data_IF_738364333886
#
_entry.id   IF_738364333886
#
_cell.length_a   1.000
_cell.length_b   1.000
_cell.length_c   1.000
_cell.angle_alpha   90.00
_cell.angle_beta   90.00
_cell.angle_gamma   90.00
#
_symmetry.space_group_name_H-M   'P 1'
#
loop_
_entity.id
_entity.type
_entity.pdbx_description
1 polymer ?
#
# COMPACT_ATOMS: atom_id res chain seq x y z
N UNK A 1 13.27 49.20 7.09
CA UNK A 1 12.67 48.10 6.47
C UNK A 1 11.51 47.37 7.33
N UNK A 2 10.63 46.74 6.10
CA UNK A 2 9.82 45.93 6.56
C UNK A 2 9.99 44.74 8.00
N UNK A 3 11.03 44.22 7.68
CA UNK A 3 11.28 43.27 8.87
C UNK A 3 11.80 44.40 10.26
N UNK A 4 12.37 45.75 10.18
CA UNK A 4 12.04 45.91 11.63
C UNK A 4 10.96 46.50 12.00
N UNK A 5 9.80 46.58 11.37
CA UNK A 5 8.10 47.03 11.54
C UNK A 5 7.87 45.59 12.24
N UNK A 6 8.11 44.71 11.33
CA UNK A 6 7.24 43.08 12.06
C UNK A 6 7.72 42.74 13.14
N UNK A 7 9.37 43.10 13.28
CA UNK A 7 10.06 42.59 14.81
C UNK A 7 9.53 43.72 15.58
N UNK A 8 8.82 45.00 15.48
CA UNK A 8 9.03 45.99 16.95
C UNK A 8 7.96 45.47 17.55
N UNK A 9 6.64 45.05 16.94
CA UNK A 9 5.41 44.50 17.18
C UNK A 9 4.71 43.24 18.15
N UNK A 10 5.62 42.15 17.75
CA UNK A 10 5.07 41.12 17.89
C UNK A 10 6.53 40.36 19.03
N UNK A 11 7.51 40.38 19.37
CA UNK A 11 8.48 39.92 20.14
C UNK A 11 8.66 40.09 21.36
N UNK A 12 7.84 40.93 21.95
CA UNK A 12 8.12 41.74 23.61
C UNK A 12 6.61 40.76 24.04
N UNK A 13 6.82 39.78 24.65
CA UNK A 13 6.08 38.60 25.53
C UNK A 13 4.64 38.69 25.88
N UNK A 14 4.34 37.81 24.61
CA UNK A 14 2.89 37.95 24.35
C UNK A 14 2.73 36.66 25.78
N UNK A 15 1.76 37.42 26.98
CA UNK A 15 0.66 37.22 27.63
C UNK A 15 -0.42 38.21 26.95
N UNK A 16 -0.71 37.53 25.41
CA UNK A 16 -1.71 38.31 24.24
C UNK A 16 -3.22 37.52 24.94
N UNK A 17 -4.36 38.13 25.74
CA UNK A 17 -5.39 38.48 26.43
C UNK A 17 -6.23 38.67 24.96
N UNK A 18 -5.92 39.31 23.93
CA UNK A 18 -6.76 39.61 23.01
C UNK A 18 -6.68 38.86 21.69
N UNK A 19 -8.02 38.95 21.14
CA UNK A 19 -8.16 37.75 19.61
C UNK A 19 -8.06 39.17 18.91
N UNK A 20 -6.99 38.34 17.88
CA UNK A 20 -6.99 39.16 16.82
C UNK A 20 -7.98 39.05 15.51
N UNK A 21 -8.50 39.91 15.10
CA UNK A 21 -9.97 39.93 14.43
C UNK A 21 -9.75 39.00 13.17
N UNK A 22 -10.73 37.90 13.00
CA UNK A 22 -10.90 37.12 11.71
C UNK A 22 -10.52 37.95 10.60
N UNK A 23 -11.37 39.21 10.63
CA UNK A 23 -10.83 40.04 8.64
C UNK A 23 -9.18 40.35 8.77
N UNK A 24 -8.43 40.70 10.22
CA UNK A 24 -7.38 41.12 9.92
C UNK A 24 -6.22 39.78 9.44
N UNK A 25 -6.60 38.77 10.01
CA UNK A 25 -5.96 37.52 9.46
C UNK A 25 -5.78 37.07 7.99
N UNK A 26 -7.55 37.47 7.93
CA UNK A 26 -7.74 37.26 6.19
C UNK A 26 -6.77 38.20 5.55
N UNK A 27 -6.57 39.25 5.85
CA UNK A 27 -5.98 40.28 4.94
C UNK A 27 -4.39 40.40 5.04
N UNK A 28 -3.97 39.74 5.80
CA UNK A 28 -2.72 39.14 6.28
C UNK A 28 -2.31 38.44 5.30
N UNK A 29 -3.20 37.33 5.08
CA UNK A 29 -3.18 35.47 4.58
C UNK A 29 -2.93 36.48 3.62
N UNK A 30 -3.87 36.90 2.44
CA UNK A 30 -3.72 37.24 1.11
C UNK A 30 -2.45 38.34 0.81
N UNK A 31 -2.18 39.00 2.06
CA UNK A 31 -0.63 39.79 1.98
C UNK A 31 0.47 38.93 1.77
N UNK A 32 0.23 37.15 2.42
CA UNK A 32 1.32 36.63 2.19
C UNK A 32 2.03 35.99 0.98
N UNK A 33 0.67 36.30 -0.04
CA UNK A 33 0.68 35.19 -1.37
C UNK A 33 2.09 35.71 -2.21
N UNK A 34 2.13 36.79 -2.37
CA UNK A 34 3.76 36.96 -3.13
C UNK A 34 4.88 36.09 -2.39
N UNK A 35 4.83 36.23 -1.17
CA UNK A 35 6.18 35.99 -0.57
C UNK A 35 6.16 34.55 -0.05
N UNK A 36 5.10 33.59 0.01
CA UNK A 36 5.59 32.53 0.62
C UNK A 36 6.54 31.65 0.25
N UNK A 37 7.19 31.49 -0.50
CA UNK A 37 8.55 30.96 -0.50
C UNK A 37 9.92 31.29 -0.05
N UNK A 38 9.62 32.31 0.53
CA UNK A 38 10.69 33.24 1.48
C UNK A 38 10.92 32.24 2.45
N UNK A 39 11.86 31.96 2.98
CA UNK A 39 12.86 31.06 3.94
C UNK A 39 12.02 31.67 5.34
N UNK A 40 12.32 32.97 5.51
CA UNK A 40 12.22 34.04 6.85
C UNK A 40 11.01 34.08 7.08
N UNK A 41 9.66 33.45 6.10
CA UNK A 41 8.35 33.49 6.23
C UNK A 41 7.76 32.35 6.75
N UNK A 42 8.61 31.06 6.55
CA UNK A 42 7.99 29.82 6.90
C UNK A 42 7.40 30.02 8.70
N UNK A 43 8.24 30.32 9.36
CA UNK A 43 7.92 30.22 11.11
C UNK A 43 6.53 31.00 10.94
N UNK A 44 6.28 31.90 10.22
CA UNK A 44 4.57 33.38 10.29
C UNK A 44 3.93 31.79 9.42
N UNK A 45 4.08 31.43 8.28
CA UNK A 45 3.00 31.20 7.72
C UNK A 45 2.74 29.91 8.26
N UNK A 46 3.46 28.80 9.57
CA UNK A 46 3.13 27.93 10.46
C UNK A 46 2.40 28.20 11.61
N UNK A 47 2.32 29.78 11.91
CA UNK A 47 1.78 30.62 12.58
C UNK A 47 0.34 30.57 12.55
N UNK A 48 0.48 31.06 11.04
CA UNK A 48 -1.24 31.17 10.31
C UNK A 48 -2.16 30.16 10.05
N UNK A 49 -0.87 28.54 10.05
CA UNK A 49 -1.69 27.56 9.43
C UNK A 49 -2.06 26.74 10.71
N UNK A 50 -1.51 26.76 12.21
CA UNK A 50 -1.77 26.57 13.56
C UNK A 50 -2.91 27.43 13.65
N UNK A 51 -3.10 28.72 13.12
CA UNK A 51 -4.13 29.86 13.93
C UNK A 51 -5.61 29.27 13.78
N UNK A 52 -6.78 28.80 14.36
CA UNK A 52 -7.72 28.62 14.11
C UNK A 52 -8.64 29.97 14.36
N UNK A 53 -7.89 30.88 15.24
CA UNK A 53 -9.16 31.91 15.59
C UNK A 53 -10.49 31.03 16.57
N UNK A 54 -11.36 32.13 16.63
CA UNK A 54 -12.45 31.81 17.73
C UNK A 54 -13.72 31.58 16.96
N UNK A 55 -14.42 31.39 15.55
CA UNK A 55 -15.00 31.77 14.73
C UNK A 55 -15.07 30.32 14.16
N UNK A 56 -16.33 29.78 13.81
CA UNK A 56 -16.69 28.44 12.88
C UNK A 56 -16.60 28.59 11.49
N UNK A 57 -15.67 29.97 10.88
CA UNK A 57 -15.73 29.71 9.57
C UNK A 57 -14.28 29.62 9.63
N UNK A 58 -13.43 29.17 8.25
CA UNK A 58 -12.38 29.67 7.65
C UNK A 58 -11.81 30.93 7.70
N UNK A 59 -10.52 31.13 8.00
CA UNK A 59 -10.31 32.86 8.60
C UNK A 59 -9.23 33.07 7.94
N UNK A 60 -8.28 32.13 7.12
CA UNK A 60 -7.58 32.22 6.26
C UNK A 60 -7.97 32.40 4.69
N UNK A 61 -7.72 33.02 3.64
CA UNK A 61 -7.81 33.08 2.32
C UNK A 61 -7.76 31.61 1.65
N UNK A 62 -8.80 31.02 1.17
CA UNK A 62 -8.46 29.79 0.11
C UNK A 62 -6.91 29.64 -0.81
N UNK A 63 -6.99 31.19 -1.25
CA UNK A 63 -5.50 31.32 -2.19
C UNK A 63 -4.39 31.14 -1.49
N UNK A 64 -4.03 31.49 0.05
CA UNK A 64 -3.26 31.07 0.48
C UNK A 64 -2.97 29.70 0.71
N UNK A 65 -4.01 28.84 1.29
CA UNK A 65 -3.94 27.55 1.35
C UNK A 65 -3.77 26.51 0.33
N UNK A 66 -4.23 27.51 -1.04
CA UNK A 66 -3.88 26.50 -1.95
C UNK A 66 -2.29 27.08 -2.38
N UNK A 67 -2.10 27.99 -2.48
CA UNK A 67 -0.23 28.30 -2.58
C UNK A 67 0.58 28.04 -1.76
N UNK A 68 0.22 27.55 -0.36
CA UNK A 68 1.15 27.23 0.41
C UNK A 68 1.28 25.99 0.00
N UNK A 69 0.08 24.62 -0.32
CA UNK A 69 0.03 23.47 -0.50
C UNK A 69 0.66 22.81 -1.85
N UNK A 70 0.88 23.79 -2.92
CA UNK A 70 1.38 24.19 -4.08
C UNK A 70 3.12 24.24 -3.86
N UNK A 71 3.55 25.21 -2.99
CA UNK A 71 4.63 25.74 -2.86
C UNK A 71 5.48 24.38 -1.76
N UNK A 72 4.60 23.86 -0.81
CA UNK A 72 4.71 22.34 -0.42
C UNK A 72 5.17 21.35 -0.78
N UNK A 73 3.94 20.70 -2.08
CA UNK A 73 4.58 19.68 -2.56
C UNK A 73 5.59 19.79 -4.08
N UNK A 74 5.58 21.15 -4.48
CA UNK A 74 6.61 21.45 -5.33
C UNK A 74 7.66 21.17 -4.61
N UNK A 75 8.08 21.45 -3.03
CA UNK A 75 9.17 21.02 -2.26
C UNK A 75 9.85 23.18 -2.79
N UNK A 76 9.43 23.96 -2.49
CA UNK A 76 10.02 25.45 -2.43
C UNK A 76 9.87 25.58 -1.35
N UNK A 77 8.92 25.16 -0.54
CA UNK A 77 9.11 25.13 1.30
C UNK A 77 8.97 23.93 2.10
N UNK A 78 9.15 24.08 3.43
CA UNK A 78 9.63 23.28 4.12
C UNK A 78 8.42 23.81 5.71
N UNK A 79 7.75 22.39 5.71
CA UNK A 79 6.75 22.97 6.97
C UNK A 79 6.77 21.89 7.91
N UNK A 80 6.44 22.19 9.56
CA UNK A 80 6.48 21.30 10.43
C UNK A 80 5.34 20.12 10.00
N UNK A 81 5.37 19.51 10.49
CA UNK A 81 4.29 17.95 10.39
C UNK A 81 2.62 18.72 10.60
N UNK A 82 2.55 19.38 12.25
CA UNK A 82 1.84 20.23 12.75
C UNK A 82 1.25 21.53 11.76
N UNK A 83 1.56 21.48 11.00
CA UNK A 83 1.65 22.69 10.16
C UNK A 83 0.90 22.16 9.01
N UNK A 84 1.11 21.39 8.01
CA UNK A 84 0.59 20.53 7.26
C UNK A 84 -0.64 19.64 7.58
N UNK A 85 -0.24 19.03 8.45
CA UNK A 85 -1.73 18.77 9.08
C UNK A 85 -2.72 19.31 9.77
N UNK A 86 -2.59 20.64 10.09
CA UNK A 86 -3.45 21.90 10.31
C UNK A 86 -4.13 22.09 8.51
N UNK A 87 -3.22 22.28 7.93
CA UNK A 87 -3.23 22.95 6.86
C UNK A 87 -4.65 22.03 5.53
N UNK A 88 -4.51 20.19 6.31
CA UNK A 88 -5.08 19.14 5.02
C UNK A 88 -6.26 18.95 5.94
N UNK A 89 -6.07 19.51 7.27
CA UNK A 89 -7.76 19.22 8.22
C UNK A 89 -8.57 20.26 7.73
N UNK A 90 -8.30 21.63 7.62
CA UNK A 90 -8.96 22.50 7.15
C UNK A 90 -9.42 22.93 5.55
N UNK A 91 -8.22 22.09 4.63
CA UNK A 91 -9.10 22.81 3.28
C UNK A 91 -8.64 21.15 2.73
N UNK A 92 -9.43 20.42 2.52
CA UNK A 92 -10.05 19.56 1.42
C UNK A 92 -9.44 19.34 0.45
N UNK A 93 -9.42 20.27 -0.61
CA UNK A 93 -8.28 20.20 -1.95
C UNK A 93 -7.23 20.16 -1.66
N UNK A 94 -6.64 20.61 -0.66
CA UNK A 94 -5.15 20.17 -0.17
C UNK A 94 -5.00 19.19 -0.75
N UNK A 95 -5.30 18.36 0.58
CA UNK A 95 -5.00 17.17 0.78
C UNK A 95 -5.57 15.75 -0.35
N UNK A 96 -6.61 16.78 -0.77
CA UNK A 96 -6.68 15.38 -2.24
C UNK A 96 -5.63 15.61 -3.11
N UNK A 97 -5.32 16.74 -3.23
CA UNK A 97 -3.91 17.37 -4.24
C UNK A 97 -2.52 16.59 -4.08
N UNK A 98 -2.81 16.67 -2.63
CA UNK A 98 -1.02 15.49 -1.88
C UNK A 98 -1.45 14.62 -1.99
N UNK A 99 -2.63 13.77 -2.11
CA UNK A 99 -2.87 12.30 -2.11
C UNK A 99 -2.75 11.93 -3.50
N UNK A 100 -3.30 12.97 -4.53
CA UNK A 100 -3.42 12.50 -6.14
C UNK A 100 -1.89 12.68 -6.45
N UNK A 101 -1.01 13.84 -5.95
CA UNK A 101 0.26 14.08 -6.50
C UNK A 101 1.19 13.00 -5.92
N UNK A 102 1.53 12.25 -4.75
CA UNK A 102 1.28 11.30 -4.54
C UNK A 102 1.30 10.23 -5.72
N UNK A 103 0.55 9.87 -5.81
CA UNK A 103 0.01 8.76 -6.71
C UNK A 103 0.29 8.84 -8.12
N UNK A 104 0.09 9.86 -8.44
CA UNK A 104 1.06 10.21 -10.01
C UNK A 104 2.77 10.23 -9.81
N UNK A 105 3.77 10.93 -8.51
CA UNK A 105 4.75 10.50 -8.41
C UNK A 105 4.67 8.74 -8.45
N UNK A 106 4.19 8.04 -7.98
CA UNK A 106 4.25 6.72 -7.48
C UNK A 106 4.20 5.70 -8.55
N UNK A 107 3.62 6.26 -9.58
CA UNK A 107 3.42 5.70 -10.95
C UNK A 107 3.87 6.05 -11.96
N UNK A 108 4.60 7.02 -11.74
CA UNK A 108 5.51 7.65 -12.30
C UNK A 108 6.79 6.75 -12.31
N UNK A 109 7.57 6.53 -11.25
CA UNK A 109 8.51 5.51 -10.58
C UNK A 109 8.35 4.44 -10.86
N UNK A 110 9.21 4.15 -12.06
CA UNK A 110 9.85 2.55 -12.27
C UNK A 110 9.97 1.41 -10.79
N UNK A 111 9.03 0.76 -10.62
CA UNK A 111 9.17 0.12 -9.55
C UNK A 111 10.23 -0.63 -9.20
N UNK A 112 11.14 -0.09 -8.58
CA UNK A 112 12.69 -0.72 -8.79
C UNK A 112 13.43 -1.26 -7.08
N UNK A 113 12.19 -0.77 -6.21
CA UNK A 113 12.64 -1.12 -4.92
C UNK A 113 11.42 -0.72 -3.84
N UNK A 114 10.86 -1.46 -3.13
CA UNK A 114 10.00 -1.04 -2.22
C UNK A 114 10.09 0.33 -1.32
N UNK A 115 11.98 0.07 -0.74
CA UNK A 115 12.28 1.21 0.10
C UNK A 115 12.61 2.75 -0.80
N UNK A 116 12.42 2.59 -2.38
CA UNK A 116 12.15 3.94 -2.78
C UNK A 116 10.91 4.35 -2.45
N UNK A 117 10.28 3.36 -3.21
CA UNK A 117 8.77 4.08 -2.60
C UNK A 117 8.40 4.40 -1.13
N UNK A 118 8.40 3.67 -0.25
CA UNK A 118 8.38 3.73 0.70
C UNK A 118 8.93 5.23 0.99
N UNK A 119 10.76 5.47 0.61
CA UNK A 119 11.18 6.60 0.96
C UNK A 119 9.91 8.06 0.45
N UNK A 120 9.48 7.72 -1.23
CA UNK A 120 8.51 8.47 -1.27
C UNK A 120 7.43 8.81 -0.48
N UNK A 121 7.26 7.66 -0.44
CA UNK A 121 5.33 8.12 0.62
C UNK A 121 5.75 8.34 1.74
N UNK A 122 6.88 8.19 2.67
CA UNK A 122 6.87 8.69 3.86
C UNK A 122 7.77 10.81 3.75
N UNK A 123 8.36 11.03 2.87
CA UNK A 123 8.43 12.53 2.33
C UNK A 123 7.27 13.27 2.40
N UNK A 124 6.22 12.46 1.90
CA UNK A 124 4.85 13.07 1.54
C UNK A 124 4.29 13.24 3.04
N UNK A 125 4.53 12.83 4.10
CA UNK A 125 3.83 12.97 5.17
C UNK A 125 2.75 12.67 5.44
N UNK A 126 2.00 12.11 4.40
CA UNK A 126 0.25 11.34 4.05
C UNK A 126 0.20 10.23 5.46
N UNK A 127 1.22 9.75 5.77
CA UNK A 127 1.20 8.27 6.50
C UNK A 127 1.20 8.75 7.99
N UNK A 128 1.91 9.86 8.05
CA UNK A 128 2.03 10.62 10.02
C UNK A 128 0.82 11.32 9.94
N UNK A 129 0.05 12.24 8.82
CA UNK A 129 -0.95 12.92 9.04
C UNK A 129 -2.40 11.91 9.04
N UNK A 130 -2.35 11.37 8.29
CA UNK A 130 -3.58 10.03 8.06
C UNK A 130 -3.55 9.00 9.80
N UNK A 131 -2.35 8.99 10.82
CA UNK A 131 -3.06 9.23 12.06
C UNK A 131 -3.99 9.20 12.23
N UNK A 132 -4.49 10.48 12.09
CA UNK A 132 -5.54 11.33 12.15
C UNK A 132 -7.00 10.71 11.17
N UNK A 133 -8.08 10.42 12.12
CA UNK A 133 -9.02 9.31 11.20
C UNK A 133 -9.80 10.36 10.20
N UNK A 134 -9.89 11.31 10.02
CA UNK A 134 -10.39 12.20 8.77
C UNK A 134 -9.61 12.15 7.67
N UNK A 135 -8.27 12.45 7.64
CA UNK A 135 -7.11 12.44 7.19
C UNK A 135 -7.03 10.85 6.47
N UNK A 136 -7.24 10.05 7.10
CA UNK A 136 -7.08 8.64 6.88
C UNK A 136 -8.40 8.26 5.57
N UNK A 137 -9.65 8.62 5.97
CA UNK A 137 -10.41 8.10 5.16
C UNK A 137 -10.60 8.84 4.19
N UNK A 138 -9.77 10.18 4.13
CA UNK A 138 -9.56 10.59 2.47
C UNK A 138 -8.90 10.16 1.92
N UNK A 139 -7.67 9.82 2.11
CA UNK A 139 -6.60 9.29 1.75
C UNK A 139 -7.24 7.95 0.84
N UNK A 140 -7.69 6.89 1.99
CA UNK A 140 -8.32 5.91 1.69
C UNK A 140 -9.24 5.61 0.95
N UNK A 141 -10.30 6.75 0.75
CA UNK A 141 -11.03 7.01 -0.52
C UNK A 141 -10.64 6.99 -1.44
N UNK A 142 -9.58 7.96 -1.76
CA UNK A 142 -8.89 8.51 -3.28
C UNK A 142 -7.78 6.64 -3.30
N UNK A 143 -7.67 6.17 -2.56
CA UNK A 143 -6.94 4.94 -3.27
C UNK A 143 -8.03 3.39 -3.16
N UNK A 144 -9.10 3.54 -2.78
CA UNK A 144 -10.06 2.89 -2.94
C UNK A 144 -10.54 3.14 -4.40
N UNK A 145 -10.21 4.53 -4.89
CA UNK A 145 -11.10 5.18 -6.47
C UNK A 145 -9.86 4.39 -7.12
N UNK A 146 -9.08 4.36 -7.03
CA UNK A 146 -7.61 4.45 -7.81
C UNK A 146 -7.30 2.84 -7.67
N UNK A 147 -7.89 2.07 -7.10
CA UNK A 147 -7.53 0.68 -7.22
C UNK A 147 -8.96 0.24 -8.13
N UNK A 148 -10.10 0.90 -8.05
CA UNK A 148 -11.40 0.43 -8.75
C UNK A 148 -11.05 0.64 -10.25
N UNK A 149 -10.40 1.94 -9.97
CA UNK A 149 -10.28 2.68 -11.94
C UNK A 149 -8.58 1.51 -12.15
N UNK A 150 -7.88 1.17 -11.97
CA UNK A 150 -7.47 0.29 -12.53
C UNK A 150 -7.09 -0.89 -12.26
N UNK A 151 -8.47 -1.76 -12.00
CA UNK A 151 -8.50 -2.99 -11.62
C UNK A 151 -7.42 -3.56 -10.96
N UNK A 152 -6.90 -3.36 -9.95
CA UNK A 152 -5.99 -3.41 -8.89
C UNK A 152 -4.52 -3.91 -9.82
N UNK A 153 -4.06 -2.76 -10.71
CA UNK A 153 -2.57 -3.31 -11.24
C UNK A 153 -1.88 -3.47 -10.40
N UNK A 154 -0.56 -4.45 -10.06
CA UNK A 154 0.22 -4.78 -9.33
C UNK A 154 0.99 -3.13 -8.69
N UNK A 155 1.37 -2.35 -9.51
CA UNK A 155 1.89 -0.94 -8.66
C UNK A 155 0.97 -0.11 -8.36
N UNK A 156 -0.10 -0.47 -8.45
CA UNK A 156 -1.85 0.39 -7.37
C UNK A 156 -1.70 -0.56 -5.85
N UNK A 157 -1.56 -1.76 -6.37
CA UNK A 157 -1.66 -2.76 -5.38
C UNK A 157 -0.41 -2.67 -4.37
N UNK A 158 0.37 -2.65 -4.71
CA UNK A 158 1.85 -2.76 -3.93
C UNK A 158 1.69 -0.88 -3.10
N UNK A 159 1.36 0.40 -3.97
CA UNK A 159 1.79 1.60 -3.21
C UNK A 159 0.57 1.44 -2.16
N UNK A 160 -0.56 0.92 -2.16
CA UNK A 160 -1.63 0.71 -0.78
C UNK A 160 -0.73 -0.20 0.11
N UNK A 161 -1.00 -1.57 -0.06
CA UNK A 161 0.41 -1.83 0.66
C UNK A 161 1.38 -1.47 1.51
N UNK A 162 2.41 -0.33 0.60
CA UNK A 162 3.57 0.26 1.83
C UNK A 162 2.59 1.51 2.11
N UNK A 163 2.04 2.57 1.82
CA UNK A 163 1.31 3.05 2.17
C UNK A 163 1.02 2.86 3.90
N UNK A 164 -0.18 1.75 3.48
CA UNK A 164 -0.57 1.03 4.67
C UNK A 164 0.53 0.65 5.81
N UNK A 165 1.20 0.00 5.77
CA UNK A 165 2.28 -0.43 6.35
C UNK A 165 3.40 0.90 7.09
N UNK A 166 3.41 1.64 6.10
CA UNK A 166 4.05 2.75 6.54
C UNK A 166 2.84 3.57 7.82
N UNK A 167 1.58 3.90 7.70
CA UNK A 167 0.76 4.33 8.54
C UNK A 167 0.27 3.82 9.82
N UNK A 168 0.70 2.68 9.87
CA UNK A 168 0.58 1.46 10.85
C UNK A 168 1.92 1.50 11.30
N UNK A 169 2.96 1.71 11.39
CA UNK A 169 4.08 2.38 11.93
C UNK A 169 4.06 3.96 12.47
N UNK A 170 3.93 4.65 11.75
CA UNK A 170 3.07 6.12 12.23
C UNK A 170 2.30 5.91 13.75
N UNK A 171 0.90 5.12 13.15
CA UNK A 171 0.14 4.59 14.21
C UNK A 171 0.56 3.86 15.73
N UNK A 172 1.61 3.37 15.56
CA UNK A 172 2.24 2.73 16.65
C UNK A 172 3.14 3.56 17.26
N UNK A 173 4.26 4.30 16.51
CA UNK A 173 5.13 5.38 16.93
C UNK A 173 4.84 6.57 17.98
N UNK A 174 3.38 6.87 17.69
CA UNK A 174 2.53 8.29 18.21
C UNK A 174 2.58 7.82 19.92
N UNK A 175 3.06 9.06 20.76
CA UNK A 175 2.81 9.01 21.80
C UNK A 175 1.12 8.38 22.31
N UNK A 176 1.28 7.53 22.77
CA UNK A 176 0.26 6.87 23.56
C UNK A 176 -1.13 7.76 24.09
N UNK A 177 -1.27 9.17 23.91
CA UNK A 177 -1.96 9.95 25.04
C UNK A 177 -2.74 10.28 23.66
N UNK A 178 -2.58 10.20 22.46
CA UNK A 178 -3.60 10.72 21.20
C UNK A 178 -4.19 9.57 20.36
N UNK A 179 -3.88 8.21 20.03
CA UNK A 179 -3.92 7.71 19.27
C UNK A 179 -5.34 7.19 19.31
N UNK A 180 -6.01 6.68 18.61
CA UNK A 180 -7.46 6.58 17.91
C UNK A 180 -7.08 5.07 17.49
N UNK A 181 -8.82 4.16 18.41
CA UNK A 181 -8.99 3.39 18.08
C UNK A 181 -8.85 2.67 16.78
N UNK A 182 -8.38 1.30 16.23
CA UNK A 182 -8.50 1.22 14.80
C UNK A 182 -9.59 1.15 14.17
N UNK A 183 -11.04 0.54 14.89
CA UNK A 183 -12.31 0.80 14.42
C UNK A 183 -12.45 2.62 14.24
N UNK A 184 -11.85 3.79 14.23
CA UNK A 184 -11.47 4.97 13.61
C UNK A 184 -11.15 4.92 12.08
N UNK A 185 -10.61 4.52 11.99
CA UNK A 185 -10.29 3.90 10.17
C UNK A 185 -10.68 2.69 9.63
N UNK A 186 -11.04 1.70 9.99
CA UNK A 186 -11.57 0.65 8.95
C UNK A 186 -13.20 0.27 9.43
N UNK A 187 -13.85 0.33 8.66
CA UNK A 187 -15.00 -0.28 8.95
C UNK A 187 -15.76 -1.41 9.67
N UNK A 188 -16.71 -0.48 10.62
CA UNK A 188 -16.92 -1.57 12.07
C UNK A 188 -17.65 -2.97 11.93
N UNK A 189 -18.45 -3.07 10.85
CA UNK A 189 -18.73 -4.53 10.27
C UNK A 189 -17.76 -5.47 9.80
N UNK A 190 -16.27 -5.23 9.44
CA UNK A 190 -15.55 -6.57 9.17
C UNK A 190 -14.47 -6.18 10.68
N UNK A 191 -14.71 -5.60 11.83
CA UNK A 191 -13.09 -5.68 12.75
C UNK A 191 -12.85 -6.75 13.05
N UNK A 192 -13.74 -7.85 12.85
CA UNK A 192 -12.46 -9.59 13.43
C UNK A 192 -11.99 -9.39 12.57
N UNK A 193 -12.25 -9.39 11.11
CA UNK A 193 -11.01 -9.41 9.90
C UNK A 193 -10.16 -8.64 9.83
N UNK A 194 -10.57 -7.32 10.51
CA UNK A 194 -9.16 -6.53 10.11
C UNK A 194 -8.07 -6.52 11.18
N UNK A 195 -8.89 -7.15 12.12
CA UNK A 195 -7.58 -7.45 13.47
C UNK A 195 -6.96 -8.65 13.68
N UNK A 196 -7.69 -9.69 12.54
CA UNK A 196 -6.59 -10.62 12.35
C UNK A 196 -5.39 -9.94 11.27
N UNK A 197 -6.19 -9.26 10.10
CA UNK A 197 -4.84 -9.29 9.17
C UNK A 197 -3.95 -7.90 9.95
N UNK A 198 -4.51 -7.24 10.48
CA UNK A 198 -3.06 -6.14 11.53
C UNK A 198 -2.66 -6.90 11.98
N UNK A 199 -2.17 -8.24 12.30
CA UNK A 199 -1.44 -8.59 13.36
C UNK A 199 0.17 -8.82 12.25
N UNK A 200 0.75 -8.09 12.48
CA UNK A 200 2.36 -8.10 11.97
C UNK A 200 3.11 -9.35 12.15
N UNK A 201 3.16 -10.11 10.66
CA UNK A 201 3.55 -11.35 10.40
C UNK A 201 4.91 -11.58 10.88
N UNK A 202 5.68 -10.43 11.73
CA UNK A 202 7.19 -10.58 12.52
C UNK A 202 6.87 -10.55 13.85
N UNK A 203 5.88 -10.60 14.02
CA UNK A 203 5.65 -10.33 15.87
C UNK A 203 4.66 -11.81 16.00
N UNK A 204 5.03 -12.71 14.91
CA UNK A 204 3.90 -14.08 15.05
C UNK A 204 4.75 -15.15 14.81
N UNK A 205 5.33 -16.20 15.45
CA UNK A 205 6.57 -17.31 14.69
C UNK A 205 5.88 -17.76 14.00
N UNK A 206 6.67 -18.29 12.96
CA UNK A 206 6.36 -19.26 11.24
C UNK A 206 5.51 -20.43 11.43
N UNK A 207 5.15 -21.18 12.58
CA UNK A 207 4.99 -22.03 13.07
C UNK A 207 3.30 -21.81 12.66
N UNK A 208 2.77 -20.82 13.81
CA UNK A 208 1.52 -19.92 13.18
C UNK A 208 1.04 -19.67 12.47
N UNK A 209 1.86 -19.27 11.44
CA UNK A 209 1.32 -18.66 10.36
C UNK A 209 0.59 -20.00 9.21
N UNK A 210 0.37 -20.95 9.14
CA UNK A 210 -0.09 -21.71 9.11
C UNK A 210 -2.11 -21.47 9.12
N UNK A 211 -1.77 -21.75 10.81
CA UNK A 211 -3.26 -21.58 11.09
C UNK A 211 -4.11 -20.35 11.34
N UNK A 212 -3.18 -18.91 11.43
CA UNK A 212 -3.25 -17.71 10.92
C UNK A 212 -4.11 -17.31 9.67
N UNK A 213 -3.67 -17.90 8.58
CA UNK A 213 -3.59 -17.51 7.25
C UNK A 213 -4.94 -18.11 7.09
N UNK A 214 -5.39 -19.84 7.44
CA UNK A 214 -6.65 -20.50 7.30
C UNK A 214 -7.65 -19.83 8.13
N UNK A 215 -7.34 -19.15 9.02
CA UNK A 215 -8.39 -18.51 10.06
C UNK A 215 -8.91 -16.88 9.22
N UNK A 216 -7.89 -16.50 8.33
CA UNK A 216 -7.91 -15.07 7.73
C UNK A 216 -9.28 -15.83 6.64
N UNK A 217 -9.05 -16.79 6.20
CA UNK A 217 -9.33 -17.23 4.53
C UNK A 217 -10.79 -17.76 5.03
N UNK A 218 -11.06 -18.50 6.45
CA UNK A 218 -12.60 -19.18 6.95
C UNK A 218 -13.42 -18.15 7.06
N UNK A 219 -13.07 -16.58 7.36
CA UNK A 219 -13.37 -15.33 7.61
C UNK A 219 -14.09 -14.79 6.48
N UNK A 220 -12.95 -14.52 5.63
CA UNK A 220 -13.08 -14.01 3.87
C UNK A 220 -14.21 -14.88 3.56
N UNK A 221 -14.21 -16.19 4.04
CA UNK A 221 -14.72 -17.00 3.27
C UNK A 221 -16.58 -16.49 3.95
N UNK A 222 -16.38 -17.07 4.89
CA UNK A 222 -18.14 -16.40 5.48
C UNK A 222 -18.31 -15.57 4.86
N UNK A 223 -17.51 -14.23 5.10
CA UNK A 223 -18.37 -13.02 4.51
C UNK A 223 -18.42 -12.92 3.20
N UNK A 224 -17.90 -13.24 2.47
CA UNK A 224 -17.91 -13.35 0.56
C UNK A 224 -19.24 -14.62 0.53
N UNK A 225 -19.61 -15.38 1.72
CA UNK A 225 -20.33 -16.51 0.75
C UNK A 225 -22.12 -16.03 1.18
N UNK A 226 -21.88 -14.77 2.48
CA UNK A 226 -23.24 -14.51 2.63
C UNK A 226 -23.87 -13.80 1.93
N UNK A 227 -25.17 -14.45 1.64
CA UNK A 227 -26.42 -13.93 0.37
C UNK A 227 -26.44 -12.64 0.57
N UNK A 228 -26.49 -12.23 2.11
CA UNK A 228 -26.36 -10.60 2.40
C UNK A 228 -25.95 -9.42 1.97
N UNK A 229 -24.47 -10.09 2.13
CA UNK A 229 -23.10 -9.15 1.67
C UNK A 229 -22.91 -9.14 0.18
N UNK A 230 -23.66 -9.94 -0.78
CA UNK A 230 -23.05 -10.36 -2.07
C UNK A 230 -23.70 -9.20 -3.17
N UNK A 231 -23.65 -7.53 -2.53
CA UNK A 231 -23.31 -6.39 -3.25
C UNK A 231 -22.32 -6.50 -3.94
N UNK A 232 -21.76 -6.01 -4.97
CA UNK A 232 -20.62 -5.70 -5.93
C UNK A 232 -20.15 -4.25 -4.57
N UNK A 233 -20.90 -4.07 -3.88
CA UNK A 233 -20.02 -2.73 -3.32
C UNK A 233 -19.38 -3.18 -2.10
N UNK A 234 -19.85 -4.24 -1.44
CA UNK A 234 -19.38 -4.60 -0.14
C UNK A 234 -18.00 -5.89 -0.70
N UNK A 235 -18.22 -6.11 -1.82
CA UNK A 235 -17.17 -7.14 -1.89
C UNK A 235 -16.14 -6.38 -2.52
N UNK A 236 -15.77 -5.57 -2.98
CA UNK A 236 -15.46 -4.18 -3.19
C UNK A 236 -14.75 -3.38 -1.85
N UNK A 237 -15.36 -3.56 -0.93
CA UNK A 237 -14.68 -2.64 0.43
C UNK A 237 -13.94 -3.82 1.23
N UNK A 238 -14.34 -5.36 0.98
CA UNK A 238 -13.84 -6.53 1.55
C UNK A 238 -12.52 -6.82 0.57
N UNK A 239 -12.52 -6.56 -0.63
CA UNK A 239 -11.31 -6.80 -1.21
C UNK A 239 -10.26 -5.57 -0.95
N UNK A 240 -10.54 -4.96 -1.17
CA UNK A 240 -9.94 -3.40 -0.58
C UNK A 240 -8.90 -3.47 0.85
N UNK A 241 -10.24 -3.99 1.81
CA UNK A 241 -9.73 -4.29 3.17
C UNK A 241 -8.24 -5.25 2.92
N UNK A 242 -8.25 -6.47 1.87
CA UNK A 242 -7.74 -7.17 1.89
C UNK A 242 -6.11 -7.27 1.17
N UNK A 243 -6.36 -5.91 0.00
CA UNK A 243 -5.70 -4.89 -0.59
C UNK A 243 -4.31 -4.45 0.13
N UNK A 244 -4.84 -4.11 0.98
CA UNK A 244 -4.10 -3.17 2.20
C UNK A 244 -3.07 -4.39 2.87
N UNK A 245 -3.94 -4.97 3.46
CA UNK A 245 -2.72 -5.78 4.02
C UNK A 245 -2.48 -7.17 3.08
N UNK A 246 -2.17 -6.83 1.94
CA UNK A 246 -1.35 -7.90 1.06
C UNK A 246 0.01 -8.89 1.16
N UNK A 247 0.49 -8.23 2.49
CA UNK A 247 1.57 -9.33 2.69
C UNK A 247 1.06 -10.57 3.01
N UNK A 248 0.12 -10.89 4.04
CA UNK A 248 -0.41 -12.04 4.32
C UNK A 248 -0.87 -13.02 2.99
N UNK A 249 -0.88 -12.15 1.93
CA UNK A 249 -1.09 -13.24 1.21
C UNK A 249 0.11 -13.58 0.02
N UNK A 250 1.25 -12.55 0.52
CA UNK A 250 2.98 -13.29 -0.59
C UNK A 250 2.90 -14.52 0.75
N UNK A 251 2.84 -14.61 2.23
CA UNK A 251 3.16 -15.41 2.99
C UNK A 251 2.25 -16.72 2.63
N UNK A 252 0.94 -16.17 2.03
CA UNK A 252 -0.06 -17.08 1.83
C UNK A 252 0.34 -18.54 0.37
N UNK A 253 0.88 -17.46 -0.41
CA UNK A 253 1.37 -18.16 -1.57
C UNK A 253 3.34 -18.67 -1.11
N UNK A 254 3.83 -18.40 -0.33
CA UNK A 254 4.98 -18.88 0.09
C UNK A 254 4.87 -20.06 1.01
N UNK A 255 3.47 -20.16 1.96
CA UNK A 255 3.18 -21.42 3.07
C UNK A 255 2.80 -22.42 2.27
N UNK A 256 1.77 -22.19 0.73
CA UNK A 256 1.89 -23.67 -0.09
C UNK A 256 2.87 -23.89 -0.36
N UNK A 257 3.65 -23.64 -0.50
CA UNK A 257 5.32 -24.60 -1.01
C UNK A 257 5.65 -25.34 0.20
N UNK A 258 6.28 -24.34 1.40
CA UNK A 258 6.92 -24.52 2.34
C UNK A 258 5.88 -25.44 3.45
N UNK A 259 4.84 -25.46 3.70
CA UNK A 259 3.96 -25.59 5.21
C UNK A 259 3.22 -27.10 4.53
N UNK A 260 2.97 -27.55 5.56
CA UNK A 260 1.93 -28.78 5.57
C UNK A 260 0.49 -28.36 5.96
N UNK A 261 -0.29 -27.03 5.22
CA UNK A 261 -1.35 -26.54 5.20
C UNK A 261 -2.25 -27.27 3.96
N UNK A 262 -3.84 -27.10 4.51
CA UNK A 262 -4.28 -27.72 3.57
C UNK A 262 -4.14 -26.50 2.55
N UNK A 263 -4.07 -27.10 1.30
CA UNK A 263 -3.81 -26.15 0.77
C UNK A 263 -4.97 -25.32 0.25
N UNK A 264 -6.50 -26.20 -0.15
CA UNK A 264 -7.99 -25.53 -0.41
C UNK A 264 -7.74 -24.03 0.54
N UNK A 265 -7.59 -23.48 1.26
CA UNK A 265 -8.22 -22.52 2.02
C UNK A 265 -7.22 -21.38 1.28
N UNK A 266 -5.69 -21.71 1.67
CA UNK A 266 -4.80 -20.67 1.13
C UNK A 266 -5.23 -20.48 -0.08
N UNK A 267 -5.35 -21.56 -1.35
CA UNK A 267 -6.37 -21.34 -2.60
C UNK A 267 -7.29 -20.50 -3.06
N UNK A 268 -8.21 -20.52 -2.09
CA UNK A 268 -9.00 -20.11 -2.12
C UNK A 268 -8.84 -18.67 -1.84
N UNK A 269 -8.09 -18.33 -0.55
CA UNK A 269 -7.69 -16.42 -0.15
C UNK A 269 -7.28 -16.02 -1.44
N UNK A 270 -5.71 -16.42 -2.06
CA UNK A 270 -5.35 -16.47 -3.02
C UNK A 270 -6.50 -16.00 -4.36
N UNK A 271 -7.30 -16.99 -4.90
CA UNK A 271 -8.28 -16.75 -6.02
C UNK A 271 -9.05 -15.66 -5.31
N UNK A 272 -9.61 -15.58 -4.09
CA UNK A 272 -10.49 -13.88 -4.27
C UNK A 272 -9.67 -12.66 -4.08
N UNK A 273 -8.39 -12.98 -3.69
CA UNK A 273 -7.51 -11.48 -4.00
C UNK A 273 -7.36 -11.19 -5.91
N UNK A 274 -6.99 -12.33 -6.57
CA UNK A 274 -6.73 -11.83 -7.84
C UNK A 274 -7.89 -11.79 -8.57
N UNK A 275 -9.47 -12.60 -8.14
CA UNK A 275 -10.42 -12.34 -8.69
C UNK A 275 -11.50 -11.84 -7.73
N UNK A 276 -11.52 -10.79 -6.90
CA UNK A 276 -12.65 -10.79 -6.30
C UNK A 276 -13.50 -10.37 -7.04
N UNK A 277 -13.93 -10.23 -7.79
CA UNK A 277 -15.24 -10.38 -8.55
C UNK A 277 -16.36 -11.31 -9.21
N UNK A 278 -15.42 -12.33 -8.77
CA UNK A 278 -16.01 -13.56 -9.76
C UNK A 278 -16.92 -14.20 -8.75
N UNK A 279 -18.28 -14.93 -9.06
CA UNK A 279 -19.31 -15.49 -8.57
C UNK A 279 -18.70 -16.74 -7.91
N UNK A 280 -19.69 -17.09 -7.54
CA UNK A 280 -19.18 -18.51 -6.20
C UNK A 280 -18.69 -19.87 -7.45
N UNK A 281 -19.62 -19.39 -8.35
CA UNK A 281 -19.34 -20.87 -9.72
C UNK A 281 -17.95 -20.68 -10.15
N UNK A 282 -17.92 -19.46 -10.67
CA UNK A 282 -16.37 -18.85 -11.36
C UNK A 282 -15.31 -18.81 -10.02
N UNK A 283 -15.69 -18.57 -9.31
CA UNK A 283 -14.05 -18.91 -8.03
C UNK A 283 -13.97 -20.47 -7.73
N UNK A 284 -14.85 -21.30 -7.85
CA UNK A 284 -15.13 -22.36 -8.01
C UNK A 284 -14.05 -23.10 -8.82
N UNK A 285 -14.76 -22.41 -9.90
CA UNK A 285 -13.34 -23.17 -11.25
C UNK A 285 -12.18 -22.38 -11.05
N UNK A 286 -11.84 -21.13 -10.46
CA UNK A 286 -10.45 -20.66 -10.58
C UNK A 286 -9.49 -21.31 -9.27
N UNK A 287 -10.56 -21.79 -8.34
CA UNK A 287 -9.36 -22.56 -7.56
C UNK A 287 -9.50 -24.49 -7.64
N UNK A 288 -9.83 -24.65 -8.44
CA UNK A 288 -9.95 -26.03 -9.29
C UNK A 288 -8.87 -25.67 -10.29
N UNK A 289 -8.86 -24.85 -10.98
CA UNK A 289 -7.61 -24.67 -12.03
C UNK A 289 -6.61 -24.51 -11.58
N UNK A 290 -6.57 -23.82 -9.95
CA UNK A 290 -5.18 -23.02 -9.24
C UNK A 290 -4.43 -24.42 -8.62
N UNK A 291 -5.50 -25.22 -8.45
CA UNK A 291 -5.29 -26.58 -7.37
C UNK A 291 -5.01 -27.37 -8.60
N UNK A 292 -4.96 -27.79 -9.71
CA UNK A 292 -4.41 -28.43 -10.69
C UNK A 292 -2.83 -28.16 -11.00
N UNK A 293 -3.30 -26.47 -10.81
CA UNK A 293 -1.61 -25.80 -11.45
C UNK A 293 -0.68 -26.54 -10.15
N UNK A 294 -1.19 -25.96 -9.33
CA UNK A 294 -0.12 -26.30 -8.14
C UNK A 294 0.03 -27.90 -7.40
N UNK A 295 -0.76 -28.94 -7.93
CA UNK A 295 -0.26 -30.24 -7.62
C UNK A 295 0.25 -30.66 -8.52
N UNK A 296 0.58 -29.94 -9.88
CA UNK A 296 1.76 -30.17 -11.08
C UNK A 296 2.91 -29.61 -10.36
N UNK A 297 2.94 -28.50 -9.71
CA UNK A 297 4.61 -27.98 -8.88
C UNK A 297 4.92 -28.84 -8.40
N UNK A 298 3.81 -29.54 -7.64
CA UNK A 298 4.22 -30.28 -6.38
C UNK A 298 4.92 -31.21 -6.71
N UNK A 299 4.29 -32.08 -7.69
CA UNK A 299 5.42 -32.95 -8.28
C UNK A 299 6.31 -33.27 -8.74
N UNK A 300 6.89 -31.18 -8.86
CA UNK A 300 8.62 -30.95 -8.99
C UNK A 300 9.46 -30.48 -8.05
N UNK A 301 8.36 -30.51 -7.39
CA UNK A 301 9.13 -29.58 -5.92
C UNK A 301 10.37 -30.17 -5.52
N UNK A 302 10.57 -31.10 -5.39
CA UNK A 302 11.49 -31.95 -5.01
C UNK A 302 12.49 -32.42 -6.37
N UNK A 303 12.18 -32.56 -7.50
CA UNK A 303 13.03 -32.68 -8.30
C UNK A 303 14.18 -31.60 -8.58
N UNK A 304 15.59 -32.19 -8.41
CA UNK A 304 16.68 -31.39 -8.25
C UNK A 304 17.01 -31.24 -9.85
N UNK A 305 16.72 -31.78 -10.89
CA UNK A 305 16.88 -31.43 -12.29
C UNK A 305 15.47 -31.34 -12.78
N UNK A 306 15.30 -30.24 -13.56
CA UNK A 306 13.88 -29.27 -14.21
C UNK A 306 14.43 -28.90 -15.19
N UNK A 307 13.83 -28.76 -16.37
CA UNK A 307 14.03 -27.84 -17.75
C UNK A 307 12.64 -26.90 -17.53
N UNK A 308 12.73 -25.81 -18.16
CA UNK A 308 12.17 -24.74 -18.72
C UNK A 308 10.63 -25.43 -19.47
N UNK A 309 10.77 -26.21 -20.43
CA UNK A 309 10.20 -26.84 -21.39
C UNK A 309 8.78 -28.24 -20.13
N UNK A 310 9.64 -28.76 -19.08
CA UNK A 310 8.73 -29.30 -18.34
C UNK A 310 7.92 -28.57 -17.70
N UNK A 311 8.16 -27.87 -17.16
CA UNK A 311 7.49 -26.84 -16.21
C UNK A 311 6.59 -25.78 -17.00
N UNK A 312 6.70 -25.64 -18.36
CA UNK A 312 5.57 -25.01 -19.46
C UNK A 312 4.66 -26.19 -19.66
N UNK A 313 5.26 -27.44 -19.70
CA UNK A 313 3.92 -28.30 -20.22
C UNK A 313 3.25 -28.70 -18.91
N UNK A 314 3.71 -28.55 -18.06
CA UNK A 314 3.11 -28.87 -16.69
C UNK A 314 1.92 -27.76 -16.68
N UNK A 315 2.55 -26.32 -16.83
CA UNK A 315 1.32 -25.25 -16.94
C UNK A 315 0.33 -25.25 -17.89
N UNK A 316 1.03 -25.51 -18.99
CA UNK A 316 0.00 -25.23 -20.09
C UNK A 316 -0.98 -26.56 -20.38
N UNK A 317 -0.77 -27.72 -19.49
CA UNK A 317 -1.51 -29.00 -19.57
C UNK A 317 -3.01 -28.60 -18.58
N UNK A 318 -2.64 -27.47 -17.91
CA UNK A 318 -3.61 -26.81 -17.06
C UNK A 318 -4.83 -25.61 -17.61
N UNK A 319 -3.96 -25.17 -18.12
CA UNK A 319 -4.38 -23.59 -18.41
C UNK A 319 -5.64 -23.30 -19.68
N UNK A 320 -4.89 -24.47 -20.91
CA UNK A 320 -6.18 -24.83 -21.87
C UNK A 320 -5.69 -23.90 -22.96
N UNK A 321 -6.25 -23.63 -24.02
CA UNK A 321 -6.22 -23.02 -24.99
C UNK A 321 -7.53 -21.56 -25.21
N UNK A 322 -8.04 -21.61 -24.32
CA UNK A 322 -8.82 -20.39 -23.73
C UNK A 322 -8.45 -19.69 -22.81
N UNK A 323 -8.05 -18.90 -22.73
CA UNK A 323 -7.98 -17.88 -22.09
C UNK A 323 -7.81 -18.16 -20.50
N UNK A 324 -7.08 -18.63 -19.54
CA UNK A 324 -7.26 -19.19 -17.67
C UNK A 324 -7.29 -17.63 -17.58
N UNK A 325 -8.46 -17.72 -16.99
CA UNK A 325 -9.19 -16.70 -15.64
C UNK A 325 -8.57 -15.94 -15.14
N UNK A 326 -7.22 -16.35 -14.68
CA UNK A 326 -6.34 -15.86 -13.48
C UNK A 326 -5.11 -16.20 -13.52
N UNK A 327 -4.60 -15.29 -14.59
CA UNK A 327 -3.18 -15.74 -15.38
C UNK A 327 -2.43 -14.83 -13.53
N UNK A 328 -2.46 -14.01 -13.56
CA UNK A 328 -2.23 -13.11 -11.94
C UNK A 328 -1.35 -14.14 -10.94
N UNK A 329 -2.48 -15.10 -10.40
CA UNK A 329 -2.86 -16.06 -9.79
C UNK A 329 -1.65 -17.42 -9.70
N UNK A 330 -1.46 -17.57 -11.16
CA UNK A 330 -0.67 -18.92 -11.86
C UNK A 330 0.53 -17.99 -11.86
N UNK A 331 1.13 -17.19 -12.16
CA UNK A 331 2.34 -16.11 -12.32
C UNK A 331 2.87 -16.07 -10.79
N UNK A 332 1.54 -15.88 -9.49
CA UNK A 332 2.44 -15.64 -8.60
C UNK A 332 2.63 -17.40 -8.31
N UNK A 333 1.91 -18.29 -7.75
CA UNK A 333 2.39 -19.69 -7.48
C UNK A 333 3.76 -20.03 -8.50
N UNK A 334 3.92 -19.91 -9.63
CA UNK A 334 5.42 -19.87 -9.94
C UNK A 334 6.49 -19.51 -10.09
N UNK A 335 5.75 -17.90 -9.29
CA UNK A 335 7.15 -17.10 -9.05
C UNK A 335 7.85 -17.92 -7.75
N UNK A 336 6.75 -17.97 -6.48
CA UNK A 336 7.37 -18.87 -5.66
C UNK A 336 8.11 -20.01 -5.92
N UNK A 337 6.99 -21.06 -6.63
CA UNK A 337 7.52 -22.19 -6.86
C UNK A 337 9.18 -22.44 -7.55
N UNK A 338 9.98 -20.91 -8.22
CA UNK A 338 10.92 -20.74 -8.50
C UNK A 338 12.08 -20.30 -7.74
N UNK A 339 11.51 -19.70 -6.54
CA UNK A 339 12.35 -18.93 -5.86
C UNK A 339 12.70 -20.33 -4.66
N UNK A 340 11.48 -20.70 -4.21
CA UNK A 340 11.65 -21.63 -3.06
C UNK A 340 11.73 -23.57 -3.55
N UNK A 341 11.55 -23.93 -4.81
CA UNK A 341 11.83 -25.22 -4.83
C UNK A 341 13.17 -25.52 -5.56
N UNK A 342 14.06 -26.39 -5.30
CA UNK A 342 15.03 -26.89 -5.70
C UNK A 342 15.75 -27.17 -6.91
N UNK A 343 14.49 -27.56 -8.08
CA UNK A 343 14.55 -27.54 -9.58
C UNK A 343 14.39 -26.25 -10.05
N UNK A 344 13.21 -25.28 -9.27
CA UNK A 344 12.91 -24.34 -9.71
C UNK A 344 13.92 -23.28 -9.54
N UNK A 345 14.68 -22.90 -8.57
CA UNK A 345 16.09 -22.16 -8.66
C UNK A 345 16.79 -22.62 -9.18
N UNK A 346 16.92 -23.15 -10.02
CA UNK A 346 17.78 -23.27 -11.56
C UNK A 346 17.62 -23.22 -12.56
N UNK A 347 16.34 -23.03 -12.98
CA UNK A 347 15.99 -22.49 -13.93
C UNK A 347 14.80 -21.24 -14.05
N UNK A 348 15.19 -20.61 -12.79
CA UNK A 348 14.68 -19.30 -12.60
C UNK A 348 14.42 -18.08 -13.29
N UNK A 349 15.69 -17.83 -13.33
CA UNK A 349 16.09 -16.66 -14.48
C UNK A 349 15.84 -16.92 -15.93
N UNK A 350 15.65 -18.01 -16.50
CA UNK A 350 15.59 -18.57 -17.48
C UNK A 350 14.41 -18.38 -17.84
N UNK A 351 13.30 -18.76 -17.10
CA UNK A 351 11.67 -19.26 -16.99
C UNK A 351 11.37 -17.43 -16.97
N UNK A 352 11.57 -17.09 -15.84
CA UNK A 352 11.29 -15.41 -15.55
C UNK A 352 11.63 -15.00 -16.85
N UNK A 353 12.65 -14.51 -17.40
CA UNK A 353 12.81 -14.23 -18.62
C UNK A 353 11.77 -14.64 -19.78
N UNK A 354 11.90 -15.76 -19.94
CA UNK A 354 10.65 -16.66 -21.08
C UNK A 354 10.24 -15.76 -21.42
N UNK A 355 8.76 -16.16 -19.53
CA UNK A 355 7.77 -14.98 -19.52
C UNK A 355 7.30 -13.88 -19.79
N UNK A 356 8.75 -12.82 -19.09
CA UNK A 356 8.48 -11.70 -19.13
C UNK A 356 8.50 -11.02 -20.66
N UNK A 357 8.79 -12.00 -21.55
CA UNK A 357 9.21 -11.37 -23.04
C UNK A 357 7.46 -11.87 -23.52
N UNK A 358 7.25 -13.02 -23.37
CA UNK A 358 6.26 -13.57 -24.06
C UNK A 358 4.78 -12.98 -23.47
N UNK A 359 4.63 -12.52 -22.08
CA UNK A 359 3.38 -12.16 -21.80
C UNK A 359 3.39 -11.29 -20.87
N UNK A 360 2.23 -10.33 -20.94
CA UNK A 360 2.16 -9.01 -20.61
C UNK A 360 2.62 -9.11 -18.39
N UNK A 361 2.66 -9.94 -18.57
CA UNK A 361 2.94 -10.15 -16.70
C UNK A 361 4.32 -9.53 -16.08
N UNK A 362 4.89 -8.93 -16.71
CA UNK A 362 6.29 -8.97 -16.31
C UNK A 362 6.48 -7.85 -15.24
N UNK A 363 5.53 -6.76 -15.27
CA UNK A 363 5.16 -6.02 -13.94
C UNK A 363 4.95 -6.75 -12.62
N UNK A 364 3.89 -7.68 -13.15
CA UNK A 364 3.32 -8.56 -11.57
C UNK A 364 4.59 -9.32 -11.51
N UNK A 365 5.05 -9.88 -11.90
CA UNK A 365 6.31 -10.77 -11.68
C UNK A 365 7.71 -9.83 -10.73
N UNK A 366 8.07 -8.72 -11.31
CA UNK A 366 8.61 -7.77 -11.10
C UNK A 366 8.01 -7.44 -9.54
N UNK A 367 6.96 -7.03 -9.40
CA UNK A 367 6.42 -6.64 -8.12
C UNK A 367 6.41 -7.61 -7.10
N UNK A 368 6.28 -8.79 -7.86
CA UNK A 368 6.36 -9.73 -6.48
C UNK A 368 7.71 -10.65 -6.08
N UNK A 369 8.36 -10.18 -6.87
CA UNK A 369 9.94 -10.60 -6.70
C UNK A 369 10.20 -9.56 -5.39
N UNK A 370 10.33 -8.09 -6.20
CA UNK A 370 10.56 -6.74 -5.29
C UNK A 370 10.11 -7.01 -3.50
N UNK A 371 8.11 -7.08 -3.68
CA UNK A 371 8.35 -7.86 -2.14
C UNK A 371 8.68 -8.41 -1.81
N UNK A 372 8.67 -9.87 -2.58
CA UNK A 372 9.69 -11.14 -1.61
C UNK A 372 10.95 -10.17 -1.04
N UNK A 373 11.55 -9.53 -1.94
CA UNK A 373 13.31 -9.41 -1.35
C UNK A 373 12.99 -8.07 -0.29
N UNK A 374 12.16 -7.15 -0.21
CA UNK A 374 11.88 -6.64 0.93
C UNK A 374 11.08 -7.36 2.46
N UNK A 375 10.60 -8.42 2.12
CA UNK A 375 10.02 -9.08 3.52
C UNK A 375 10.87 -9.83 3.68
N UNK A 376 12.07 -10.63 2.86
CA UNK A 376 13.34 -11.32 3.43
C UNK A 376 14.27 -10.36 4.25
N UNK A 377 14.41 -9.32 3.69
CA UNK A 377 14.83 -8.33 4.29
C UNK A 377 14.83 -8.13 5.65
N UNK A 378 13.65 -7.41 5.78
CA UNK A 378 12.80 -7.45 6.97
C UNK A 378 12.78 -8.46 8.33
N UNK A 379 12.66 -9.27 7.80
CA UNK A 379 12.32 -11.25 8.35
C UNK A 379 13.84 -11.70 9.10
N UNK A 380 14.48 -11.29 8.61
CA UNK A 380 16.31 -11.72 9.24
C UNK A 380 16.11 -12.98 8.25
N UNK A 381 15.00 -13.66 7.27
CA UNK A 381 15.37 -14.99 6.92
C UNK A 381 16.47 -15.54 6.46
N UNK A 382 16.80 -16.76 7.08
CA UNK A 382 18.53 -17.60 6.51
C UNK A 382 17.90 -18.20 5.19
N UNK A 383 17.41 -17.97 4.45
CA UNK A 383 17.65 -18.38 3.21
C UNK A 383 18.36 -17.77 1.91
N UNK A 384 19.72 -17.45 2.49
CA UNK A 384 20.68 -16.76 1.86
C UNK A 384 20.56 -17.18 0.35
N UNK A 385 20.73 -18.21 -0.05
CA UNK A 385 20.55 -19.34 -1.61
C UNK A 385 19.03 -18.22 -2.60
N UNK A 386 17.85 -17.83 -1.95
CA UNK A 386 16.93 -17.63 -2.40
C UNK A 386 17.14 -15.91 -2.13
N UNK A 387 17.53 -15.33 -1.22
CA UNK A 387 17.83 -13.42 -1.35
C UNK A 387 19.49 -13.60 -2.59
N UNK A 388 20.49 -14.27 -2.88
CA UNK A 388 21.19 -14.69 -3.69
C UNK A 388 20.61 -14.42 -5.06
N UNK A 389 19.59 -15.45 -5.68
CA UNK A 389 18.86 -15.25 -6.62
C UNK A 389 18.17 -14.32 -7.05
N UNK A 390 17.40 -14.01 -5.97
CA UNK A 390 15.77 -12.75 -6.10
C UNK A 390 16.82 -11.40 -6.45
N UNK A 391 17.93 -11.47 -5.77
CA UNK A 391 18.79 -10.34 -6.39
C UNK A 391 19.45 -9.92 -7.85
N UNK A 392 20.06 -11.58 -8.18
CA UNK A 392 20.68 -11.39 -9.73
C UNK A 392 19.01 -11.43 -10.42
N UNK A 393 18.02 -12.32 -9.76
CA UNK A 393 16.94 -11.92 -11.36
C UNK A 393 16.43 -10.46 -11.38
N UNK A 394 16.61 -9.68 -9.96
CA UNK A 394 16.14 -8.07 -9.95
C UNK A 394 17.14 -7.49 -10.82
N UNK A 395 18.45 -7.71 -10.44
CA UNK A 395 19.12 -6.68 -10.96
C UNK A 395 19.10 -6.75 -13.21
N UNK A 396 19.22 -8.14 -13.52
CA UNK A 396 19.26 -8.08 -14.89
C UNK A 396 17.22 -7.34 -15.67
N UNK A 397 16.36 -7.70 -14.40
CA UNK A 397 15.18 -7.49 -15.35
C UNK A 397 15.21 -5.82 -14.96
N UNK A 398 15.91 -5.17 -14.28
CA UNK A 398 15.69 -3.77 -14.24
C UNK A 398 16.53 -3.29 -15.00
N UNK A 399 17.42 -4.01 -15.82
CA UNK A 399 18.55 -3.37 -17.04
C UNK A 399 17.92 -3.68 -17.78
N UNK A 400 16.52 -4.03 -18.14
CA UNK A 400 15.90 -4.50 -19.53
C UNK A 400 14.49 -3.55 -19.35
N UNK A 401 13.89 -3.06 -18.83
CA UNK A 401 13.41 -1.77 -18.62
C UNK A 401 13.47 -0.48 -18.25
#
# INVERSE_FOLDING_TARGET
>A
SLLTEVRGYWFNGLKVQGRVSASCVNAVSRFCLPLITLPDLTPFLETLLLYHGGASKEILSLELLEAVNEAFLKKKISLTESAILSLWLRHLPSLEKATVYLLDQLVSIQLNSLEEVAGVIKKSLLPQAASHPVIFRIVNEIFKNTLLETNGTPEVMTVIQVFTQLFLQAHQNENKQHNFPLKAYFPYHHQPLVTALFRCPYELPTTHWPQHLKHISDMLKALVEDTNISSPANLFEIWFLVACFGEWLDIAAEQLLKAAVEPDALLWLLAFYYSPQNENQQRTQTIVEAQAVYNNLMTFFSCTVLSVKDLEAAVHSVTGIEKCCNQHLITHLLTNFLLFSSGGHMIAQEFIYHIAETTDTSKEICSLLIRTAYRMDHNGEENQRTVTLLNEILQKLMLKV
#
